data_IF_786651941247
#
_entry.id   IF_786651941247
#
_cell.length_a   1.000
_cell.length_b   1.000
_cell.length_c   1.000
_cell.angle_alpha   90.00
_cell.angle_beta   90.00
_cell.angle_gamma   90.00
#
_symmetry.space_group_name_H-M   'P 1'
#
loop_
_entity.id
_entity.type
_entity.pdbx_description
1 polymer ?
#
# COMPACT_ATOMS: atom_id res chain seq x y z
N UNK A 1 5.12 19.67 -12.46
CA UNK A 1 5.36 18.18 -11.89
C UNK A 1 5.07 18.63 -10.18
N UNK A 2 4.49 18.01 -9.80
CA UNK A 2 4.21 17.82 -7.92
C UNK A 2 5.63 17.89 -7.27
N UNK A 3 5.76 18.36 -6.42
CA UNK A 3 6.96 18.34 -6.09
C UNK A 3 6.86 17.49 -4.47
N UNK A 4 5.95 17.08 -4.07
CA UNK A 4 5.48 16.38 -2.88
C UNK A 4 4.45 15.30 -3.32
N UNK A 5 4.57 13.96 -2.86
CA UNK A 5 3.69 13.34 -3.10
C UNK A 5 2.65 12.82 -1.47
N UNK A 6 1.17 12.51 -1.68
CA UNK A 6 0.87 12.11 -0.59
C UNK A 6 -0.28 11.34 -0.84
N UNK A 7 -0.57 9.69 0.34
CA UNK A 7 -0.68 8.95 -0.23
C UNK A 7 -2.07 8.80 1.38
N UNK A 8 -3.21 8.24 1.14
CA UNK A 8 -4.68 7.93 1.68
C UNK A 8 -5.16 6.88 1.28
N UNK A 9 -5.42 5.80 2.25
CA UNK A 9 -5.92 4.58 1.81
C UNK A 9 -7.42 4.20 2.96
N UNK A 10 -8.28 3.54 2.23
CA UNK A 10 -9.64 3.40 3.26
C UNK A 10 -9.19 2.09 4.22
N UNK A 11 -7.53 1.71 4.31
CA UNK A 11 -7.36 0.62 5.45
C UNK A 11 -6.87 1.57 6.53
N UNK A 12 -7.25 1.38 7.89
CA UNK A 12 -6.66 1.96 8.60
C UNK A 12 -4.99 1.58 9.31
N UNK A 13 -5.00 0.56 8.93
CA UNK A 13 -3.13 -0.23 8.77
C UNK A 13 -2.15 0.45 8.36
N UNK A 14 -2.58 0.93 6.90
CA UNK A 14 -1.88 1.76 5.53
C UNK A 14 -1.87 3.01 6.46
N UNK A 15 -0.04 3.57 6.43
CA UNK A 15 0.77 4.72 6.93
C UNK A 15 1.66 5.23 5.72
N UNK A 16 0.94 6.32 5.52
CA UNK A 16 1.82 7.07 4.44
C UNK A 16 3.30 7.98 5.08
N UNK A 17 4.61 7.62 5.19
CA UNK A 17 5.82 9.23 4.97
C UNK A 17 5.84 9.18 3.54
N UNK A 18 5.32 10.56 3.81
CA UNK A 18 5.64 11.77 2.98
C UNK A 18 7.17 12.49 2.47
N UNK A 19 7.84 12.01 3.41
CA UNK A 19 9.03 12.95 3.58
C UNK A 19 10.00 11.76 2.90
N UNK A 20 10.15 9.75 3.03
CA UNK A 20 10.22 9.27 2.48
C UNK A 20 9.79 8.92 1.12
N UNK A 21 8.74 9.40 1.55
CA UNK A 21 7.59 8.37 -0.07
C UNK A 21 7.74 7.57 -0.30
N UNK A 22 7.16 6.71 1.24
CA UNK A 22 7.43 4.87 1.69
C UNK A 22 5.61 4.82 2.03
N UNK A 23 4.87 3.89 1.51
CA UNK A 23 3.70 3.29 1.82
C UNK A 23 3.92 1.88 2.62
N UNK A 24 3.35 2.17 4.19
CA UNK A 24 3.67 1.12 5.13
C UNK A 24 2.48 0.61 5.20
N UNK A 25 1.92 -0.89 5.55
CA UNK A 25 0.58 -1.22 6.26
C UNK A 25 1.47 -2.41 6.85
N UNK A 26 1.16 -2.29 8.20
CA UNK A 26 1.24 -2.44 9.61
C UNK A 26 2.87 -2.82 9.75
N UNK A 27 3.51 -1.33 9.34
CA UNK A 27 5.21 -1.50 9.49
C UNK A 27 5.71 -1.78 8.66
N UNK A 28 5.49 -2.72 7.27
CA UNK A 28 6.00 -3.05 6.54
C UNK A 28 5.92 -2.49 5.24
N UNK A 29 7.27 -1.80 4.58
CA UNK A 29 6.99 -0.95 3.48
C UNK A 29 6.60 -1.77 1.98
N UNK A 30 5.44 -1.24 1.78
CA UNK A 30 4.62 -2.13 0.43
C UNK A 30 4.26 -1.01 -0.97
N UNK A 31 4.67 0.14 -0.56
CA UNK A 31 4.76 0.52 -1.70
C UNK A 31 6.02 1.96 -1.79
N UNK A 32 6.46 2.61 -2.51
CA UNK A 32 6.87 3.40 -2.55
C UNK A 32 6.72 4.79 -3.89
N UNK A 33 6.63 5.63 -3.47
CA UNK A 33 6.39 6.67 -4.15
C UNK A 33 7.73 7.48 -4.82
N UNK A 34 8.00 7.94 -6.02
CA UNK A 34 9.52 8.41 -6.36
C UNK A 34 9.26 9.69 -6.56
N UNK A 35 10.20 10.76 -6.95
CA UNK A 35 9.60 12.31 -6.80
C UNK A 35 9.58 12.18 -8.37
N UNK A 36 9.49 11.61 -9.48
CA UNK A 36 8.56 11.83 -10.27
C UNK A 36 7.54 11.12 -10.67
N UNK A 37 6.79 11.07 -9.40
CA UNK A 37 5.76 10.06 -10.17
C UNK A 37 5.48 8.75 -9.78
N UNK A 38 6.59 8.06 -10.07
CA UNK A 38 6.60 6.62 -10.30
C UNK A 38 5.96 5.61 -8.85
N UNK A 39 5.46 4.88 -9.01
CA UNK A 39 4.36 3.98 -7.80
C UNK A 39 5.44 2.80 -8.28
N UNK A 40 6.13 2.59 -6.93
CA UNK A 40 6.83 0.86 -7.42
C UNK A 40 5.90 -0.21 -5.95
N UNK A 41 5.52 -1.15 -6.38
CA UNK A 41 4.97 -2.15 -5.83
C UNK A 41 6.31 -3.11 -5.10
N UNK A 42 6.70 -3.24 -3.65
CA UNK A 42 7.72 -3.85 -3.47
C UNK A 42 7.40 -4.64 -2.02
N UNK A 43 6.68 -5.98 -2.12
CA UNK A 43 6.09 -6.27 -1.01
C UNK A 43 7.07 -7.22 -0.29
N UNK A 44 7.16 -7.12 1.11
CA UNK A 44 8.73 -8.16 1.82
C UNK A 44 8.10 -9.15 2.01
N UNK A 45 8.95 -10.26 2.07
CA UNK A 45 8.88 -11.35 2.61
C UNK A 45 7.93 -11.52 3.96
N UNK A 46 8.62 -10.48 4.98
CA UNK A 46 8.01 -10.09 6.06
C UNK A 46 6.58 -10.12 6.40
N UNK A 47 5.54 -9.66 4.88
CA UNK A 47 4.36 -9.44 5.01
C UNK A 47 3.73 -10.74 5.47
N UNK A 48 4.35 -11.96 5.31
CA UNK A 48 4.02 -12.98 5.42
C UNK A 48 3.20 -13.46 6.89
N UNK A 49 3.70 -12.82 7.60
CA UNK A 49 3.39 -13.06 9.08
C UNK A 49 2.18 -12.07 8.90
N UNK A 50 1.73 -10.99 8.19
CA UNK A 50 0.16 -10.15 8.41
C UNK A 50 -0.88 -11.71 7.97
N UNK A 51 -0.72 -12.60 6.55
CA UNK A 51 -1.74 -13.23 6.51
C UNK A 51 -1.23 -14.50 7.25
N UNK A 52 -0.17 -14.63 7.92
CA UNK A 52 -0.11 -15.97 9.54
C UNK A 52 -1.24 -15.45 9.99
N UNK A 53 -1.34 -14.04 10.89
CA UNK A 53 -1.82 -13.44 11.99
C UNK A 53 -3.52 -13.42 11.42
N UNK A 54 -3.90 -13.82 10.00
CA UNK A 54 -4.90 -13.65 9.78
C UNK A 54 -5.55 -15.07 9.67
N UNK A 55 -4.81 -16.69 9.83
CA UNK A 55 -5.35 -17.75 9.70
C UNK A 55 -6.19 -18.06 11.02
N UNK A 56 -7.52 -17.50 10.54
CA UNK A 56 -8.58 -18.37 10.94
C UNK A 56 -8.52 -20.00 10.55
N UNK A 57 -9.42 -20.71 11.26
CA UNK A 57 -9.69 -22.46 11.50
C UNK A 57 -10.31 -22.98 10.06
N UNK A 58 -10.10 -22.33 8.88
CA UNK A 58 -10.78 -22.13 7.61
C UNK A 58 -9.51 -21.72 6.31
N UNK A 59 -8.76 -23.12 5.92
CA UNK A 59 -7.97 -22.73 5.03
C UNK A 59 -8.09 -22.97 3.56
N UNK A 60 -9.45 -22.61 2.66
CA UNK A 60 -9.74 -22.97 1.61
C UNK A 60 -9.91 -21.53 0.74
N UNK A 61 -9.48 -20.72 0.95
CA UNK A 61 -9.04 -19.58 0.16
C UNK A 61 -7.58 -19.18 0.39
N UNK A 62 -6.92 -18.66 -0.83
CA UNK A 62 -5.82 -17.64 -0.62
C UNK A 62 -6.07 -16.23 0.17
N UNK A 63 -5.43 -16.13 0.65
CA UNK A 63 -5.59 -15.15 1.60
C UNK A 63 -5.31 -13.58 0.99
N UNK A 64 -6.21 -12.72 0.70
CA UNK A 64 -6.32 -11.41 -0.07
C UNK A 64 -6.17 -10.46 0.76
N UNK A 65 -5.54 -9.05 0.92
CA UNK A 65 -5.67 -7.95 1.31
C UNK A 65 -5.96 -7.04 -0.18
N UNK A 66 -7.09 -6.21 0.19
CA UNK A 66 -7.43 -5.70 -1.12
C UNK A 66 -7.69 -4.24 -0.53
N UNK A 67 -7.16 -3.32 -0.33
CA UNK A 67 -7.46 -1.10 -0.15
C UNK A 67 -7.13 -0.41 -1.60
N UNK A 68 -7.92 0.75 -0.98
CA UNK A 68 -8.08 1.45 -2.05
C UNK A 68 -7.53 3.02 -1.41
N UNK A 69 -6.13 3.60 -2.46
CA UNK A 69 -5.78 4.47 -1.97
C UNK A 69 -6.19 5.71 -2.98
N UNK A 70 -5.82 6.73 -2.70
CA UNK A 70 -5.87 8.11 -3.43
C UNK A 70 -4.36 8.61 -3.39
N UNK A 71 -3.92 8.66 -4.14
CA UNK A 71 -2.57 9.33 -4.15
C UNK A 71 -2.76 10.83 -4.28
N UNK A 72 -1.68 12.02 -3.85
CA UNK A 72 -2.06 13.55 -3.96
C UNK A 72 -0.75 14.18 -4.54
N UNK A 73 -0.70 14.93 -6.19
CA UNK A 73 0.28 15.35 -6.14
C UNK A 73 0.22 17.26 -5.30
N UNK A 74 1.31 17.44 -4.45
CA UNK A 74 1.20 18.84 -3.78
C UNK A 74 2.03 19.64 -4.54
N UNK A 75 1.64 21.00 -5.13
CA UNK A 75 2.91 22.12 -5.44
C UNK A 75 3.50 22.80 -4.47
N UNK A 76 4.69 22.82 -4.72
CA UNK A 76 5.44 24.27 -4.07
C UNK A 76 4.84 25.17 -3.75
N UNK A 77 4.02 26.11 -5.32
CA UNK A 77 2.79 27.06 -5.17
C UNK A 77 1.79 26.61 -4.80
N UNK A 78 1.32 27.19 -3.56
CA UNK A 78 0.00 27.31 -2.95
C UNK A 78 -1.22 27.59 -3.72
N UNK A 79 -0.78 28.12 -5.04
CA UNK A 79 -1.86 28.80 -6.25
C UNK A 79 -2.43 27.25 -7.22
N UNK A 80 -1.63 26.31 -6.79
CA UNK A 80 -1.59 25.23 -7.58
C UNK A 80 -2.53 24.24 -7.39
N UNK A 81 -3.88 24.08 -7.87
CA UNK A 81 -4.68 23.00 -7.20
C UNK A 81 -4.05 21.54 -7.18
N UNK A 82 -4.21 21.00 -6.09
CA UNK A 82 -4.09 19.48 -5.75
C UNK A 82 -4.06 18.53 -7.11
N UNK A 83 -3.48 18.08 -7.56
CA UNK A 83 -4.23 16.55 -9.00
C UNK A 83 -4.08 15.51 -7.54
N UNK A 84 -4.94 14.60 -7.97
CA UNK A 84 -5.38 13.27 -7.77
C UNK A 84 -5.75 12.10 -8.15
N UNK A 85 -5.05 10.84 -8.08
CA UNK A 85 -5.53 9.91 -8.92
C UNK A 85 -6.00 8.46 -7.65
N UNK A 86 -6.77 7.84 -7.98
CA UNK A 86 -7.20 6.40 -7.22
C UNK A 86 -6.35 5.41 -7.86
N UNK A 87 -5.96 4.70 -6.69
CA UNK A 87 -5.06 3.46 -6.95
C UNK A 87 -5.72 2.53 -6.24
N UNK A 88 -6.20 0.74 -6.51
CA UNK A 88 -6.82 0.41 -5.55
C UNK A 88 -5.49 -0.96 -6.21
N UNK A 89 -5.25 -1.37 -5.16
CA UNK A 89 -4.46 -2.62 -4.78
C UNK A 89 -5.21 -4.17 -4.64
N UNK A 90 -4.06 -5.20 -4.47
CA UNK A 90 -4.60 -6.27 -3.88
C UNK A 90 -3.42 -7.57 -3.55
N UNK A 91 -3.23 -6.96 -2.71
CA UNK A 91 -1.98 -8.44 -2.28
C UNK A 91 -2.59 -9.79 -1.83
N UNK A 92 -1.86 -10.36 -2.70
CA UNK A 92 -2.12 -12.35 -2.29
C UNK A 92 -1.34 -13.24 -2.00
N UNK A 93 -1.62 -13.97 -0.83
CA UNK A 93 -0.35 -14.92 -0.72
C UNK A 93 -0.90 -15.96 -1.79
N UNK A 94 0.17 -16.50 -2.31
CA UNK A 94 0.87 -17.29 -3.32
C UNK A 94 0.72 -18.93 -2.96
N UNK A 95 0.77 -18.72 -1.49
CA UNK A 95 0.78 -20.40 -0.85
C UNK A 95 -0.36 -20.75 -0.46
N UNK A 96 -0.38 -21.79 -0.84
CA UNK A 96 -1.66 -23.18 -0.69
C UNK A 96 -1.13 -23.77 0.38
N UNK A 97 -2.36 -23.56 1.73
CA UNK A 97 -1.90 -24.23 2.83
C UNK A 97 -2.96 -25.48 2.88
N UNK A 98 -2.40 -26.69 2.25
CA UNK A 98 -3.40 -28.08 2.06
C UNK A 98 -3.14 -28.08 3.72
N UNK A 99 -4.10 -28.03 4.29
CA UNK A 99 -4.63 -29.12 5.61
C UNK A 99 -4.68 -30.42 5.48
N UNK A 100 -3.36 -31.29 5.64
CA UNK A 100 -3.49 -32.91 6.32
C UNK A 100 -4.31 -33.42 7.19
#
# INVERSE_FOLDING_TARGET
MPSQFEMACDDPRFVFDSLLGIGLFEGHPIIQVASNGQIVLDVPQSFESIFDAMLGSSTTEAWKISFSCKVFGVFADPNLPTISAGLSMTIRDTTCWAQD
#
